data_IF_719047970550
#
_entry.id   IF_719047970550
#
_cell.length_a   1.000
_cell.length_b   1.000
_cell.length_c   1.000
_cell.angle_alpha   90.00
_cell.angle_beta   90.00
_cell.angle_gamma   90.00
#
_symmetry.space_group_name_H-M   'P 1'
#
loop_
_entity.id
_entity.type
_entity.pdbx_description
1 polymer ?
#
# COMPACT_ATOMS: atom_id res chain seq x y z
N UNK A 1 -16.73 21.05 42.90
CA UNK A 1 -17.51 21.31 43.16
C UNK A 1 -18.07 22.18 44.37
N UNK A 2 -17.36 21.94 45.55
CA UNK A 2 -17.58 22.92 46.50
C UNK A 2 -17.44 25.08 46.75
N UNK A 3 -16.68 24.94 45.28
CA UNK A 3 -16.14 25.92 45.31
C UNK A 3 -17.14 27.08 44.43
N UNK A 4 -17.26 25.96 43.22
CA UNK A 4 -17.92 26.37 42.11
C UNK A 4 -19.40 26.21 41.71
N UNK A 5 -19.78 25.46 42.67
CA UNK A 5 -21.14 24.88 42.50
C UNK A 5 -21.58 23.85 41.02
N UNK A 6 -20.05 23.73 40.68
CA UNK A 6 -20.29 22.47 39.30
C UNK A 6 -19.34 21.35 39.20
N UNK A 7 -19.90 20.39 38.20
CA UNK A 7 -18.71 19.13 38.31
C UNK A 7 -17.21 19.95 38.77
N UNK A 8 -16.40 19.22 38.68
CA UNK A 8 -14.66 19.28 38.75
C UNK A 8 -13.92 19.01 37.28
N UNK A 9 -14.95 17.92 37.02
CA UNK A 9 -14.68 17.64 35.18
C UNK A 9 -15.70 16.74 34.52
N UNK A 10 -15.60 17.02 33.38
CA UNK A 10 -17.02 16.53 32.78
C UNK A 10 -16.53 15.07 31.60
N UNK A 11 -14.83 14.51 31.82
CA UNK A 11 -14.61 13.42 31.47
C UNK A 11 -13.42 13.11 32.17
N UNK A 12 -13.84 11.60 32.22
CA UNK A 12 -12.30 10.87 32.93
C UNK A 12 -11.38 9.96 31.76
N UNK A 13 -10.61 9.60 31.69
CA UNK A 13 -10.24 8.60 31.29
C UNK A 13 -9.04 8.34 32.18
N UNK A 14 -9.29 6.80 32.06
CA UNK A 14 -8.31 5.83 32.82
C UNK A 14 -7.65 4.95 31.87
N UNK A 15 -6.05 5.28 32.50
CA UNK A 15 -5.39 4.27 31.35
C UNK A 15 -5.11 2.74 32.10
N UNK A 16 -5.14 2.05 30.91
CA UNK A 16 -4.30 0.83 31.56
C UNK A 16 -3.36 0.73 31.92
N UNK A 17 -2.39 -0.22 32.31
CA UNK A 17 -1.52 -0.61 32.61
C UNK A 17 0.06 -0.98 31.19
N UNK A 18 1.03 -0.50 31.62
CA UNK A 18 2.28 -0.87 30.93
C UNK A 18 3.01 -1.90 31.08
N UNK A 19 2.66 -3.13 30.49
CA UNK A 19 3.03 -4.34 30.43
C UNK A 19 4.42 -4.72 29.83
N UNK A 20 4.79 -6.06 30.82
CA UNK A 20 6.50 -6.50 29.73
C UNK A 20 5.40 -6.96 28.47
N UNK A 21 6.25 -7.37 26.97
CA UNK A 21 6.42 -8.10 25.97
C UNK A 21 5.27 -9.32 25.79
N UNK A 22 5.62 -9.82 27.08
CA UNK A 22 4.62 -10.93 27.81
C UNK A 22 3.33 -10.70 28.56
N UNK A 23 3.04 -9.79 28.43
CA UNK A 23 1.96 -9.60 29.11
C UNK A 23 2.19 -9.36 30.54
N UNK A 24 3.00 -9.35 30.92
CA UNK A 24 3.45 -9.29 32.48
C UNK A 24 3.18 -7.90 33.44
N UNK A 25 2.74 -8.03 34.52
CA UNK A 25 3.34 -6.77 35.07
C UNK A 25 4.58 -6.37 35.70
N UNK A 26 5.37 -5.24 34.89
CA UNK A 26 6.68 -4.83 35.12
C UNK A 26 7.08 -4.70 36.72
N UNK A 27 8.21 -5.01 37.17
CA UNK A 27 8.29 -4.95 38.87
C UNK A 27 9.87 -5.06 38.58
N UNK A 28 10.46 -4.24 39.08
CA UNK A 28 12.00 -4.15 39.81
C UNK A 28 12.29 -5.83 40.05
N UNK A 29 11.75 -6.26 41.05
CA UNK A 29 11.86 -8.03 41.73
C UNK A 29 11.92 -9.03 40.96
N UNK A 30 11.03 -8.36 39.75
CA UNK A 30 11.27 -9.62 38.51
C UNK A 30 12.01 -8.65 37.66
N UNK A 31 12.88 -7.94 37.43
CA UNK A 31 13.79 -8.03 36.50
C UNK A 31 13.55 -7.13 35.23
N UNK A 32 11.55 -7.54 34.77
CA UNK A 32 10.69 -7.27 33.52
C UNK A 32 10.93 -5.69 33.49
N UNK A 33 11.28 -5.05 34.59
CA UNK A 33 10.93 -2.85 33.91
C UNK A 33 11.66 -3.00 32.76
N UNK A 34 11.03 -2.15 31.61
CA UNK A 34 11.89 -1.13 30.67
C UNK A 34 12.09 -0.33 30.73
N UNK A 35 13.30 0.55 30.67
CA UNK A 35 14.04 1.96 31.36
C UNK A 35 12.97 2.82 30.05
N UNK A 36 12.25 3.62 30.51
CA UNK A 36 12.00 4.77 29.19
C UNK A 36 13.14 5.61 28.67
N UNK A 37 14.35 6.50 29.61
CA UNK A 37 14.76 6.91 29.37
C UNK A 37 16.22 6.06 28.38
N UNK A 38 16.16 4.89 28.70
CA UNK A 38 16.69 4.21 27.93
C UNK A 38 16.46 3.79 26.43
N UNK A 39 14.93 3.92 26.46
CA UNK A 39 14.15 3.86 24.96
C UNK A 39 14.31 4.91 24.36
N UNK A 40 13.96 6.09 24.93
CA UNK A 40 14.41 7.51 24.56
C UNK A 40 15.63 7.69 24.03
N UNK A 41 16.54 7.09 24.23
CA UNK A 41 18.15 7.74 24.30
C UNK A 41 18.37 6.68 22.53
N UNK A 42 17.47 5.73 22.55
CA UNK A 42 18.14 4.67 21.28
C UNK A 42 17.60 4.46 20.01
N UNK A 43 15.41 4.80 20.46
CA UNK A 43 14.93 5.19 19.18
C UNK A 43 14.35 6.75 18.85
N UNK A 44 14.34 7.01 19.96
CA UNK A 44 14.01 9.01 19.93
C UNK A 44 12.96 9.32 20.80
N UNK A 45 12.34 10.18 21.28
CA UNK A 45 11.27 9.81 22.09
C UNK A 45 10.25 9.80 21.61
N UNK A 46 9.97 10.56 20.21
CA UNK A 46 8.71 10.62 19.42
C UNK A 46 8.05 8.71 18.88
N UNK A 47 9.06 8.08 18.31
CA UNK A 47 9.16 7.06 18.18
C UNK A 47 8.19 6.06 19.20
N UNK A 48 8.70 6.28 20.65
CA UNK A 48 8.45 6.04 21.73
C UNK A 48 6.82 6.19 22.11
N UNK A 49 6.89 7.44 22.02
CA UNK A 49 5.32 8.30 22.15
C UNK A 49 4.15 7.32 21.61
N UNK A 50 4.40 7.77 20.21
CA UNK A 50 4.16 7.11 18.87
C UNK A 50 3.62 5.91 19.09
N UNK A 51 4.42 4.47 18.85
CA UNK A 51 4.42 3.14 19.46
C UNK A 51 3.29 3.77 20.54
N UNK A 52 3.19 3.51 22.01
CA UNK A 52 2.63 3.73 22.83
C UNK A 52 1.35 4.49 23.17
N UNK A 53 0.69 5.39 21.92
CA UNK A 53 -0.44 5.72 21.42
C UNK A 53 -1.38 5.27 20.72
N UNK A 54 -0.53 4.52 20.03
CA UNK A 54 -0.99 3.60 18.45
C UNK A 54 -1.32 2.11 18.82
N UNK A 55 -0.33 1.82 19.45
CA UNK A 55 -0.54 0.17 19.85
C UNK A 55 -1.82 -0.58 20.62
N UNK A 56 -2.20 0.12 21.50
CA UNK A 56 -3.52 -0.38 21.85
C UNK A 56 -4.43 1.00 22.48
N UNK A 57 -5.31 1.02 22.64
CA UNK A 57 -6.28 1.97 23.33
C UNK A 57 -5.82 2.18 24.90
N UNK A 58 -6.38 3.82 25.37
CA UNK A 58 -5.67 3.99 26.66
C UNK A 58 -6.58 3.23 27.70
N UNK A 59 -7.13 3.04 27.54
CA UNK A 59 -8.01 2.05 28.40
C UNK A 59 -7.54 0.79 28.68
N UNK A 60 -7.10 -0.11 27.53
CA UNK A 60 -6.68 -1.03 27.78
C UNK A 60 -5.05 -1.48 28.14
N UNK A 61 -4.42 -2.53 28.59
CA UNK A 61 -3.22 -2.71 29.21
C UNK A 61 -2.21 -2.65 27.23
N UNK A 62 -1.29 -2.07 27.69
CA UNK A 62 0.19 -1.79 26.88
C UNK A 62 0.71 -2.81 26.97
N UNK A 63 1.29 -3.77 25.95
CA UNK A 63 2.26 -5.11 26.15
C UNK A 63 3.26 -4.34 25.54
N UNK A 64 4.45 -3.47 26.12
CA UNK A 64 5.16 -3.05 25.88
C UNK A 64 6.51 -3.36 25.48
N UNK A 65 6.73 -3.63 23.87
CA UNK A 65 7.61 -4.32 23.04
C UNK A 65 8.75 -3.32 22.57
N UNK A 66 10.38 -3.14 22.78
CA UNK A 66 11.05 -2.72 21.95
C UNK A 66 11.19 -2.94 20.94
N UNK A 67 10.68 -3.53 20.30
CA UNK A 67 10.90 -4.22 18.89
C UNK A 67 9.97 -3.44 18.17
N UNK A 68 8.73 -3.61 18.54
CA UNK A 68 7.28 -2.28 18.34
C UNK A 68 7.93 -1.29 18.39
N UNK A 69 8.57 -0.56 19.12
CA UNK A 69 9.07 0.96 18.84
C UNK A 69 10.11 0.86 17.77
N UNK A 70 11.11 -0.29 17.51
CA UNK A 70 11.51 -0.10 16.47
C UNK A 70 11.04 0.42 15.36
N UNK A 71 10.04 -1.18 15.15
CA UNK A 71 9.42 -1.23 13.85
C UNK A 71 8.67 -0.06 13.47
N UNK A 72 8.12 1.14 14.15
CA UNK A 72 7.57 2.66 14.31
C UNK A 72 8.27 3.10 13.68
N UNK A 73 9.47 3.49 14.86
CA UNK A 73 10.40 4.07 14.01
C UNK A 73 10.94 3.95 12.41
N UNK A 74 10.84 2.70 12.15
CA UNK A 74 11.47 2.40 10.88
C UNK A 74 10.75 2.59 9.82
N UNK A 75 9.60 2.34 10.09
CA UNK A 75 8.22 1.83 9.22
C UNK A 75 7.30 3.14 9.20
N UNK A 76 6.96 4.04 10.49
CA UNK A 76 6.09 5.36 9.83
C UNK A 76 6.92 6.45 9.91
N UNK A 77 8.07 6.67 11.22
CA UNK A 77 8.88 7.68 10.55
C UNK A 77 10.01 7.79 9.41
N UNK A 78 10.77 6.32 9.67
CA UNK A 78 11.70 6.36 8.13
C UNK A 78 10.86 6.38 6.85
N UNK A 79 9.42 5.90 6.87
CA UNK A 79 8.67 6.34 5.82
C UNK A 79 8.11 7.93 5.35
N UNK A 80 7.88 8.51 6.57
CA UNK A 80 7.96 10.16 6.28
C UNK A 80 8.61 10.70 6.15
N UNK A 81 10.10 10.26 6.73
CA UNK A 81 11.12 11.28 6.13
C UNK A 81 11.76 11.02 4.94
N UNK A 82 11.50 9.78 4.35
CA UNK A 82 12.05 9.34 3.25
C UNK A 82 11.18 10.44 2.07
N UNK A 83 9.99 9.96 2.11
CA UNK A 83 8.78 10.77 1.58
C UNK A 83 9.37 12.76 1.78
N UNK A 84 9.36 13.20 2.91
CA UNK A 84 9.68 14.46 2.87
C UNK A 84 11.54 14.60 2.18
N UNK A 85 12.00 13.76 2.39
CA UNK A 85 13.88 14.06 1.42
C UNK A 85 13.80 13.71 0.25
N UNK A 86 12.80 13.07 -0.49
CA UNK A 86 12.48 13.09 -1.68
C UNK A 86 11.41 14.69 -2.34
N UNK A 87 10.53 15.12 -1.28
CA UNK A 87 10.06 16.67 -1.57
C UNK A 87 11.30 17.45 -1.87
N UNK A 88 11.58 17.63 -0.68
CA UNK A 88 12.70 18.64 -0.04
C UNK A 88 14.05 18.25 -1.25
N UNK A 89 15.20 17.14 -1.84
CA UNK A 89 15.27 16.86 -3.04
C UNK A 89 15.35 17.77 -3.75
N UNK A 90 13.94 17.41 -4.94
CA UNK A 90 13.41 17.90 -5.70
C UNK A 90 12.74 19.19 -5.74
N UNK A 91 12.77 19.89 -4.46
CA UNK A 91 12.11 21.19 -4.28
C UNK A 91 13.02 22.21 -4.56
N UNK A 92 14.20 21.81 -3.76
CA UNK A 92 15.36 22.74 -4.15
C UNK A 92 15.74 22.80 -5.52
N UNK A 93 16.07 21.58 -5.76
CA UNK A 93 16.99 21.70 -7.22
C UNK A 93 15.96 22.20 -7.96
N UNK A 94 14.70 22.48 -8.05
CA UNK A 94 13.64 22.88 -9.22
C UNK A 94 13.25 24.35 -8.68
N UNK A 95 13.85 24.60 -7.64
CA UNK A 95 13.79 25.93 -7.00
C UNK A 95 11.93 26.18 -6.93
N UNK A 96 11.17 25.04 -5.96
CA UNK A 96 9.88 25.16 -5.91
C UNK A 96 9.42 26.43 -4.56
N UNK A 97 8.62 27.60 -5.02
CA UNK A 97 8.20 28.06 -4.37
C UNK A 97 6.82 28.07 -3.73
N UNK A 98 6.52 27.82 -2.56
CA UNK A 98 5.18 27.41 -1.33
C UNK A 98 3.80 28.63 -1.78
N UNK A 99 4.85 29.55 -1.75
CA UNK A 99 4.03 30.53 -2.11
C UNK A 99 3.13 31.10 -3.48
N UNK A 100 3.76 30.40 -4.84
CA UNK A 100 3.35 30.66 -5.98
C UNK A 100 2.01 29.78 -6.02
N UNK A 101 1.46 30.87 -6.75
CA UNK A 101 0.05 31.15 -7.54
C UNK A 101 -0.29 29.06 -7.44
N UNK A 102 -1.53 29.15 -6.47
CA UNK A 102 -1.85 27.74 -6.78
C UNK A 102 -2.94 27.21 -8.57
N UNK A 103 -2.09 25.86 -8.37
CA UNK A 103 -3.06 25.06 -9.74
C UNK A 103 -4.13 25.06 -8.96
N UNK A 104 -5.33 25.46 -9.68
CA UNK A 104 -6.94 25.32 -9.31
C UNK A 104 -7.00 23.79 -9.67
N UNK A 105 -7.83 23.35 -8.34
CA UNK A 105 -8.20 22.41 -7.75
C UNK A 105 -8.86 21.25 -9.27
N UNK A 106 -9.66 22.04 -9.72
CA UNK A 106 -10.22 21.33 -10.97
C UNK A 106 -9.02 20.94 -12.22
N UNK A 107 -8.41 21.48 -12.82
CA UNK A 107 -7.13 21.61 -12.79
C UNK A 107 -5.93 20.64 -12.55
N UNK A 108 -6.18 20.01 -11.18
CA UNK A 108 -5.30 18.73 -11.04
C UNK A 108 -5.51 17.62 -11.77
N UNK A 109 -4.50 16.83 -11.68
CA UNK A 109 -4.66 15.73 -12.41
C UNK A 109 -5.92 14.92 -11.26
N UNK A 110 -6.24 13.51 -11.68
CA UNK A 110 -7.50 12.93 -11.06
C UNK A 110 -6.28 12.15 -9.47
N UNK A 111 -5.39 11.97 -9.78
CA UNK A 111 -4.21 11.19 -8.61
C UNK A 111 -3.86 12.35 -7.51
N UNK A 112 -4.12 13.84 -8.01
CA UNK A 112 -3.41 14.85 -6.82
C UNK A 112 -5.01 15.13 -5.94
N UNK A 113 -6.22 14.90 -7.11
CA UNK A 113 -7.20 15.15 -6.12
C UNK A 113 -7.58 14.31 -5.46
N UNK A 114 -7.54 13.03 -5.73
CA UNK A 114 -7.58 11.77 -4.96
C UNK A 114 -6.69 11.85 -3.91
N UNK A 115 -5.40 12.23 -3.53
CA UNK A 115 -4.62 12.53 -2.58
C UNK A 115 -5.38 13.47 -1.36
N UNK A 116 -5.75 14.86 -2.48
CA UNK A 116 -6.20 15.31 -1.15
C UNK A 116 -7.58 15.45 -0.78
N UNK A 117 -8.37 14.57 -1.36
CA UNK A 117 -9.45 14.57 -1.01
C UNK A 117 -9.24 12.93 0.11
N UNK A 118 -8.56 12.23 -0.03
CA UNK A 118 -8.20 11.13 1.40
C UNK A 118 -7.58 12.33 2.38
N UNK A 119 -6.75 13.29 2.20
CA UNK A 119 -6.24 14.38 3.07
C UNK A 119 -7.16 14.73 4.44
N UNK A 120 -8.52 15.11 3.20
CA UNK A 120 -9.42 15.93 4.02
C UNK A 120 -9.85 15.16 4.37
N UNK A 121 -10.61 13.93 4.36
CA UNK A 121 -11.16 12.96 5.14
C UNK A 121 -9.96 12.01 6.46
N UNK A 122 -8.84 12.25 5.88
CA UNK A 122 -8.11 12.67 7.31
C UNK A 122 -8.39 13.08 8.46
N UNK A 123 -8.43 13.96 8.04
CA UNK A 123 -8.41 16.08 8.99
C UNK A 123 -9.58 15.44 9.53
N UNK A 124 -10.92 15.15 8.92
CA UNK A 124 -12.15 15.16 9.55
C UNK A 124 -12.02 14.13 10.55
N UNK A 125 -11.04 12.74 9.89
CA UNK A 125 -11.47 11.24 10.89
C UNK A 125 -10.53 11.94 12.38
N UNK A 126 -9.37 12.34 11.73
CA UNK A 126 -8.55 12.55 13.24
C UNK A 126 -9.08 13.25 14.27
N UNK A 127 -9.68 14.46 13.71
CA UNK A 127 -10.35 15.36 14.67
C UNK A 127 -11.72 14.85 15.53
N UNK A 128 -12.65 14.19 15.02
CA UNK A 128 -13.63 13.22 15.29
C UNK A 128 -12.59 12.24 16.44
N UNK A 129 -11.90 11.46 16.27
CA UNK A 129 -11.38 10.78 17.13
C UNK A 129 -10.56 11.27 18.31
N UNK A 130 -9.83 12.53 18.53
CA UNK A 130 -9.37 12.98 19.56
C UNK A 130 -10.43 13.78 20.10
N UNK A 131 -11.48 14.35 19.25
CA UNK A 131 -12.52 14.93 19.90
C UNK A 131 -13.70 13.42 20.81
N UNK A 132 -13.46 12.73 20.41
CA UNK A 132 -14.11 10.99 21.53
C UNK A 132 -13.10 10.43 22.16
N UNK A 133 -11.66 11.45 22.38
CA UNK A 133 -10.99 10.61 23.42
C UNK A 133 -10.26 9.61 23.23
N UNK A 134 -10.23 9.18 21.51
CA UNK A 134 -9.23 7.81 20.71
C UNK A 134 -8.08 8.62 20.31
N UNK A 135 -6.91 8.33 21.20
CA UNK A 135 -5.77 8.87 20.09
C UNK A 135 -5.29 7.93 19.33
N UNK A 136 -5.56 6.31 19.71
CA UNK A 136 -4.79 5.40 18.99
C UNK A 136 -5.68 5.42 17.50
N UNK A 137 -6.80 5.77 17.54
CA UNK A 137 -7.19 5.81 16.46
C UNK A 137 -6.89 6.92 15.47
N UNK A 138 -6.80 7.91 15.91
CA UNK A 138 -6.43 8.87 15.53
C UNK A 138 -5.14 9.31 14.82
N UNK A 139 -4.09 8.36 15.59
CA UNK A 139 -2.50 7.75 15.18
C UNK A 139 -2.58 6.84 13.94
N UNK A 140 -3.32 6.03 13.97
CA UNK A 140 -3.70 5.29 13.23
C UNK A 140 -3.73 5.10 11.62
N UNK A 141 -4.92 6.64 12.00
CA UNK A 141 -5.63 7.17 11.17
C UNK A 141 -4.28 8.11 9.89
N UNK A 142 -3.60 8.32 10.82
CA UNK A 142 -1.89 9.35 10.32
C UNK A 142 -1.18 8.29 9.51
N UNK A 143 -1.02 7.15 10.65
CA UNK A 143 -0.05 5.88 9.84
C UNK A 143 -0.26 5.55 8.84
N UNK A 144 -1.75 4.85 8.35
CA UNK A 144 -2.00 4.38 7.16
C UNK A 144 -2.10 5.42 5.81
N UNK A 145 -2.48 6.61 6.19
CA UNK A 145 -2.17 7.83 5.37
C UNK A 145 -1.15 8.02 5.08
N UNK A 146 -0.08 8.15 5.73
CA UNK A 146 1.37 8.28 5.26
C UNK A 146 2.28 7.16 4.39
N UNK A 147 2.00 6.32 5.54
CA UNK A 147 2.42 4.72 4.56
C UNK A 147 1.62 3.82 3.63
N UNK A 148 0.34 4.02 3.36
CA UNK A 148 -0.75 3.41 2.29
C UNK A 148 -0.95 4.81 1.41
N UNK A 149 -1.16 5.47 1.36
CA UNK A 149 -1.78 6.51 0.49
C UNK A 149 -0.54 7.40 0.19
N UNK A 150 -0.18 8.18 0.96
CA UNK A 150 0.86 8.66 0.76
C UNK A 150 2.20 8.28 0.19
N UNK A 151 2.99 7.84 0.74
CA UNK A 151 4.44 7.66 0.14
C UNK A 151 4.41 6.19 -0.22
N UNK A 152 3.58 5.12 -0.19
CA UNK A 152 3.29 3.80 -0.99
C UNK A 152 2.92 3.85 -2.29
N UNK A 153 1.69 5.10 -2.52
CA UNK A 153 0.60 5.10 -3.38
C UNK A 153 1.32 6.24 -3.92
N UNK A 154 0.72 7.56 -3.63
CA UNK A 154 1.14 9.16 -4.17
C UNK A 154 2.28 9.38 -4.98
N UNK A 155 3.49 9.11 -3.95
CA UNK A 155 4.61 9.46 -4.60
C UNK A 155 5.26 8.33 -5.52
N UNK A 156 5.08 7.07 -5.25
CA UNK A 156 5.57 6.52 -6.19
C UNK A 156 4.94 6.33 -7.21
N UNK A 157 3.50 6.17 -7.58
CA UNK A 157 3.24 6.98 -9.40
C UNK A 157 3.68 8.25 -9.46
N UNK A 158 3.77 8.71 -8.92
CA UNK A 158 4.08 10.15 -9.48
C UNK A 158 5.38 10.92 -9.82
N UNK A 159 6.84 10.27 -9.32
CA UNK A 159 7.84 10.04 -9.25
C UNK A 159 7.97 10.86 -10.13
N UNK A 160 7.86 9.98 -11.89
CA UNK A 160 8.22 10.76 -12.97
C UNK A 160 8.21 12.24 -13.13
N UNK A 161 7.14 12.46 -12.81
CA UNK A 161 6.58 14.13 -12.62
C UNK A 161 7.59 15.06 -12.07
N UNK A 162 8.70 14.41 -10.62
CA UNK A 162 9.42 15.22 -10.68
C UNK A 162 10.50 15.53 -11.18
N UNK A 163 10.80 14.50 -12.27
CA UNK A 163 12.57 14.33 -13.05
C UNK A 163 12.50 15.47 -13.74
N UNK A 164 11.41 15.73 -14.50
CA UNK A 164 11.46 16.76 -15.82
C UNK A 164 12.66 17.84 -15.64
N UNK A 165 12.61 18.38 -16.23
CA UNK A 165 14.18 19.87 -16.32
C UNK A 165 12.79 21.20 -15.94
N UNK A 166 11.94 20.92 -16.54
CA UNK A 166 11.19 22.42 -16.93
C UNK A 166 9.72 22.15 -15.93
N UNK A 167 9.41 23.51 -15.13
CA UNK A 167 8.55 23.74 -14.34
C UNK A 167 7.16 23.85 -15.20
N UNK A 168 6.54 22.69 -15.61
CA UNK A 168 5.26 22.65 -16.02
C UNK A 168 3.96 22.44 -15.02
N UNK A 169 2.88 23.08 -15.45
CA UNK A 169 1.30 23.11 -14.33
C UNK A 169 1.50 22.03 -13.82
N UNK A 170 1.39 20.71 -14.32
CA UNK A 170 1.50 19.46 -14.09
C UNK A 170 2.65 19.29 -12.95
N UNK A 171 3.82 19.14 -13.13
CA UNK A 171 4.78 19.23 -12.21
C UNK A 171 4.83 20.42 -11.14
N UNK A 172 4.11 21.16 -11.03
CA UNK A 172 3.70 22.56 -10.38
C UNK A 172 2.57 21.78 -9.74
N UNK A 173 1.51 21.36 -9.69
CA UNK A 173 0.64 20.64 -9.03
C UNK A 173 0.94 19.58 -8.21
N UNK A 174 2.00 18.67 -8.71
CA UNK A 174 2.57 17.59 -7.71
C UNK A 174 3.48 17.83 -6.83
N UNK A 175 4.03 19.09 -6.90
CA UNK A 175 4.50 19.57 -5.67
C UNK A 175 3.74 20.37 -4.18
N UNK A 176 3.14 21.09 -5.15
CA UNK A 176 1.78 21.77 -4.45
C UNK A 176 1.02 20.80 -3.43
N UNK A 177 0.35 19.95 -4.07
CA UNK A 177 -0.11 18.58 -3.18
C UNK A 177 0.43 18.17 -2.19
N UNK A 178 1.83 17.52 -2.94
CA UNK A 178 2.71 16.79 -1.76
C UNK A 178 3.27 17.92 -0.67
N UNK A 179 3.40 18.81 -1.12
CA UNK A 179 3.56 20.13 0.23
C UNK A 179 2.16 20.26 0.99
N UNK A 180 1.37 20.47 0.72
CA UNK A 180 -0.12 20.68 1.45
C UNK A 180 -0.17 19.27 2.57
N UNK A 181 0.17 17.81 1.66
CA UNK A 181 -0.10 16.30 2.57
C UNK A 181 0.88 16.39 3.43
N UNK A 182 2.01 17.63 3.37
CA UNK A 182 3.44 17.11 4.30
C UNK A 182 3.29 18.28 5.61
N UNK A 183 2.78 19.41 5.24
CA UNK A 183 2.56 20.12 5.56
C UNK A 183 1.23 20.15 6.81
N UNK A 184 0.15 19.35 6.27
CA UNK A 184 -1.06 19.48 7.04
C UNK A 184 -0.27 17.71 7.93
N UNK A 185 0.09 16.63 7.07
CA UNK A 185 0.48 15.59 8.49
C UNK A 185 1.84 16.24 9.66
N UNK A 186 2.11 17.22 9.19
CA UNK A 186 3.25 17.69 10.26
C UNK A 186 2.31 18.52 11.51
N UNK A 187 1.24 19.30 11.18
CA UNK A 187 -0.10 19.51 11.95
C UNK A 187 -0.94 18.87 12.58
N UNK A 188 -1.14 17.29 11.88
CA UNK A 188 -1.97 16.39 12.35
C UNK A 188 -0.88 15.21 13.39
N UNK A 189 0.29 15.64 13.03
CA UNK A 189 0.98 14.56 14.10
C UNK A 189 1.80 15.72 15.47
N UNK A 190 1.53 16.57 15.23
CA UNK A 190 1.94 17.32 16.47
C UNK A 190 1.68 17.11 18.50
N UNK A 191 0.69 16.59 18.28
CA UNK A 191 -0.21 16.20 19.64
C UNK A 191 0.86 14.49 19.79
N UNK A 192 1.07 14.13 18.63
CA UNK A 192 1.68 12.85 19.06
C UNK A 192 3.06 12.47 18.97
N UNK A 193 4.03 13.40 18.02
CA UNK A 193 5.27 13.03 17.85
C UNK A 193 5.95 14.70 17.69
N UNK A 194 5.80 15.38 18.53
CA UNK A 194 5.95 16.57 18.96
C UNK A 194 7.20 17.41 18.52
N UNK A 195 8.29 16.33 18.76
CA UNK A 195 9.78 16.97 18.26
C UNK A 195 9.58 17.05 16.51
N UNK A 196 9.31 15.85 15.83
CA UNK A 196 9.50 15.31 14.66
C UNK A 196 8.76 16.39 14.23
N UNK A 197 7.30 16.01 14.24
CA UNK A 197 6.64 17.65 13.71
C UNK A 197 6.56 18.79 13.65
N UNK A 198 7.72 19.62 14.63
CA UNK A 198 7.96 20.87 14.95
C UNK A 198 8.95 20.84 13.93
N UNK A 199 10.07 20.23 13.72
CA UNK A 199 11.11 20.15 12.69
C UNK A 199 10.64 19.83 11.48
N UNK A 200 9.69 19.23 11.25
CA UNK A 200 9.03 18.77 9.55
C UNK A 200 8.45 20.18 9.38
N UNK A 201 7.46 20.63 10.35
CA UNK A 201 6.78 22.28 9.84
C UNK A 201 7.76 23.37 9.68
N UNK A 202 9.14 23.64 10.65
CA UNK A 202 10.03 24.10 10.13
C UNK A 202 11.03 23.75 8.63
N UNK A 203 10.83 23.08 8.43
CA UNK A 203 11.72 22.39 7.24
C UNK A 203 10.84 22.86 6.00
N UNK A 204 9.86 22.88 6.51
CA UNK A 204 8.59 23.52 5.09
C UNK A 204 8.44 24.43 5.25
N UNK A 205 9.14 25.42 5.66
CA UNK A 205 8.81 26.74 5.91
C UNK A 205 7.82 27.39 6.28
N UNK A 206 6.96 26.37 7.57
CA UNK A 206 6.31 27.28 8.69
C UNK A 206 6.45 28.50 9.18
N UNK A 207 5.39 29.78 8.70
CA UNK A 207 5.34 30.59 9.06
C UNK A 207 5.03 31.13 10.78
N UNK A 208 5.02 30.12 11.53
CA UNK A 208 4.94 30.30 13.21
C UNK A 208 6.46 29.69 13.70
N UNK A 209 6.88 30.17 15.00
CA UNK A 209 7.64 29.60 15.68
C UNK A 209 7.62 28.27 16.07
N UNK A 210 6.45 27.70 15.79
CA UNK A 210 6.27 26.48 16.36
C UNK A 210 5.24 25.88 15.74
N UNK A 211 5.06 24.79 15.17
CA UNK A 211 3.96 23.82 15.00
C UNK A 211 2.72 23.67 16.05
N UNK A 212 3.50 24.18 17.18
CA UNK A 212 2.63 23.84 18.15
C UNK A 212 1.39 25.19 18.79
N UNK A 213 2.18 26.14 18.04
CA UNK A 213 1.61 27.50 17.95
C UNK A 213 0.47 27.58 16.74
N UNK A 214 0.35 26.44 15.92
CA UNK A 214 -0.37 27.02 14.80
C UNK A 214 -1.76 26.55 14.83
N UNK A 215 -2.79 26.97 14.03
CA UNK A 215 -3.81 25.99 14.52
C UNK A 215 -4.03 24.63 13.91
N UNK A 216 -4.84 23.32 14.29
CA UNK A 216 -5.48 22.28 14.07
C UNK A 216 -6.04 22.45 12.57
N UNK A 217 -5.89 21.67 11.41
CA UNK A 217 -5.80 21.54 10.27
C UNK A 217 -7.82 21.67 10.55
N UNK A 218 -8.15 22.14 9.40
CA UNK A 218 -9.74 21.71 9.69
C UNK A 218 -10.13 21.38 7.84
N UNK A 219 -10.62 20.10 8.16
CA UNK A 219 -11.32 19.64 6.47
C UNK A 219 -11.78 20.59 5.68
N UNK A 220 -11.57 20.88 4.57
CA UNK A 220 -12.26 21.18 3.37
C UNK A 220 -12.97 20.36 2.97
N UNK A 221 -14.48 20.47 3.08
CA UNK A 221 -15.55 19.48 2.71
C UNK A 221 -15.83 19.03 1.25
N UNK A 222 -15.74 20.47 0.62
CA UNK A 222 -15.66 20.52 -0.76
C UNK A 222 -14.62 19.64 -1.77
N UNK A 223 -13.49 19.64 -0.74
CA UNK A 223 -12.77 18.74 -1.46
C UNK A 223 -12.46 17.12 -0.97
N UNK A 224 -13.67 16.66 -0.70
CA UNK A 224 -14.13 15.57 -0.52
C UNK A 224 -14.84 14.79 -1.59
N UNK A 225 -13.96 13.92 -1.79
CA UNK A 225 -14.61 12.83 -3.08
C UNK A 225 -14.83 11.52 -2.88
N UNK A 226 -15.62 11.36 -2.70
CA UNK A 226 -16.20 10.12 -1.58
C UNK A 226 -16.18 8.78 -2.70
N UNK A 227 -16.54 9.38 -3.83
CA UNK A 227 -16.64 7.64 -4.89
C UNK A 227 -14.92 7.69 -5.68
N UNK A 228 -13.97 8.73 -5.88
CA UNK A 228 -12.68 9.10 -6.15
C UNK A 228 -12.01 8.02 -5.02
N UNK A 229 -12.33 8.33 -4.03
CA UNK A 229 -11.24 7.43 -2.74
C UNK A 229 -12.18 6.06 -3.18
N UNK A 230 -13.41 5.80 -3.08
CA UNK A 230 -13.22 4.58 -3.08
C UNK A 230 -12.98 3.46 -4.46
N UNK A 231 -12.95 4.61 -5.91
CA UNK A 231 -12.10 3.80 -6.85
C UNK A 231 -10.68 3.40 -6.25
N UNK A 232 -9.91 4.36 -5.99
CA UNK A 232 -8.78 4.21 -5.42
C UNK A 232 -8.23 3.18 -4.31
N UNK A 233 -9.05 3.10 -3.39
CA UNK A 233 -9.10 1.86 -2.67
C UNK A 233 -9.17 0.40 -2.85
N UNK A 234 -10.28 0.96 -4.01
CA UNK A 234 -10.31 -0.82 -4.92
C UNK A 234 -8.79 -1.23 -5.95
N UNK A 235 -8.50 0.19 -6.23
CA UNK A 235 -7.36 -0.25 -7.23
C UNK A 235 -5.64 -0.72 -6.33
N UNK A 236 -5.61 0.12 -5.08
CA UNK A 236 -4.78 -0.09 -3.86
C UNK A 236 -4.94 -1.51 -3.54
N UNK A 237 -5.90 -2.16 -3.32
CA UNK A 237 -6.70 -3.43 -2.78
C UNK A 237 -6.27 -4.78 -4.00
N UNK A 238 -6.71 -4.17 -4.96
CA UNK A 238 -6.84 -4.89 -6.27
C UNK A 238 -4.66 -5.38 -6.70
N UNK A 239 -4.39 -4.18 -6.58
CA UNK A 239 -2.70 -4.74 -6.68
C UNK A 239 -2.31 -4.82 -5.50
N UNK A 240 -2.73 -4.64 -4.26
CA UNK A 240 -1.62 -5.81 -3.31
C UNK A 240 -2.17 -7.64 -3.35
N UNK A 241 -3.58 -7.85 -3.56
CA UNK A 241 -4.03 -9.23 -4.03
C UNK A 241 -2.96 -9.73 -5.11
N UNK A 242 -3.25 -9.07 -6.36
CA UNK A 242 -2.27 -9.45 -7.65
C UNK A 242 -0.90 -9.75 -7.42
N UNK A 243 -0.19 -8.87 -6.61
CA UNK A 243 1.21 -8.57 -6.32
C UNK A 243 1.76 -10.07 -5.09
N UNK A 244 0.42 -9.78 -4.15
CA UNK A 244 0.38 -11.05 -3.46
C UNK A 244 0.44 -12.74 -4.14
N UNK A 245 -0.32 -12.70 -5.26
CA UNK A 245 -0.57 -14.13 -6.09
C UNK A 245 0.83 -14.18 -7.22
N UNK A 246 1.62 -12.83 -7.38
CA UNK A 246 2.75 -13.03 -7.87
C UNK A 246 3.82 -13.57 -7.10
N UNK A 247 3.79 -13.03 -5.93
CA UNK A 247 4.89 -14.02 -4.74
C UNK A 247 4.33 -15.41 -4.42
N UNK A 248 3.42 -15.55 -4.72
CA UNK A 248 3.05 -17.27 -4.51
C UNK A 248 3.36 -17.91 -4.82
N UNK A 249 4.03 -17.79 -6.18
CA UNK A 249 4.73 -18.47 -7.30
C UNK A 249 5.55 -17.56 -8.02
N UNK A 250 6.06 -17.01 -7.07
CA UNK A 250 7.81 -16.04 -7.69
C UNK A 250 7.75 -15.82 -9.01
N UNK A 251 6.57 -14.88 -9.25
CA UNK A 251 7.20 -14.53 -10.67
C UNK A 251 7.24 -12.89 -10.41
N UNK A 252 8.20 -12.26 -10.85
CA UNK A 252 8.64 -10.99 -10.54
C UNK A 252 7.68 -10.07 -11.61
N UNK A 253 7.57 -8.76 -10.78
CA UNK A 253 6.35 -7.64 -11.22
C UNK A 253 7.30 -7.32 -12.58
N UNK A 254 8.09 -7.59 -13.05
CA UNK A 254 9.09 -7.36 -14.59
C UNK A 254 8.23 -7.77 -15.48
N UNK A 255 8.45 -9.70 -15.09
CA UNK A 255 7.81 -10.34 -15.74
C UNK A 255 5.93 -9.96 -16.44
N UNK A 256 5.71 -9.34 -17.53
CA UNK A 256 4.40 -8.95 -17.64
C UNK A 256 3.83 -10.43 -18.11
N UNK A 257 2.22 -10.35 -17.52
CA UNK A 257 1.49 -11.47 -17.68
C UNK A 257 0.29 -11.28 -18.45
N UNK A 258 -0.32 -12.48 -18.88
CA UNK A 258 -1.61 -11.51 -19.83
C UNK A 258 -2.58 -10.72 -19.30
N UNK A 259 -3.38 -11.23 -18.59
CA UNK A 259 -4.61 -10.59 -17.84
C UNK A 259 -4.88 -10.83 -16.44
N UNK A 260 -5.69 -10.02 -15.72
CA UNK A 260 -6.45 -10.24 -14.45
C UNK A 260 -7.82 -10.26 -14.79
N UNK A 261 -8.73 -11.25 -14.36
CA UNK A 261 -10.38 -11.16 -14.17
C UNK A 261 -10.75 -11.10 -13.14
N UNK A 262 -11.72 -10.25 -13.06
CA UNK A 262 -12.49 -9.98 -11.91
C UNK A 262 -13.92 -10.20 -12.18
N UNK A 263 -14.71 -10.79 -10.93
CA UNK A 263 -16.14 -10.86 -11.04
C UNK A 263 -16.59 -9.57 -10.40
N UNK A 264 -17.09 -8.72 -11.26
CA UNK A 264 -17.95 -7.52 -10.34
C UNK A 264 -19.17 -8.04 -10.15
N UNK A 265 -19.59 -7.10 -9.09
CA UNK A 265 -20.44 -7.83 -8.17
C UNK A 265 -21.69 -6.92 -8.51
N UNK A 266 -21.73 -5.67 -9.48
CA UNK A 266 -22.56 -4.69 -9.62
C UNK A 266 -22.17 -3.67 -10.38
N UNK A 267 -23.09 -3.44 -11.20
CA UNK A 267 -22.52 -1.86 -12.49
C UNK A 267 -21.47 -1.04 -11.83
N UNK A 268 -21.60 -0.42 -10.38
CA UNK A 268 -20.98 0.35 -9.68
C UNK A 268 -19.41 0.17 -9.50
N UNK A 269 -19.70 -0.89 -8.95
CA UNK A 269 -18.01 -1.77 -8.40
C UNK A 269 -17.64 -2.04 -10.15
N UNK A 270 -17.96 -2.41 -11.25
CA UNK A 270 -17.93 -2.70 -12.58
C UNK A 270 -16.89 -1.36 -13.08
N UNK A 271 -17.55 -0.13 -13.14
CA UNK A 271 -17.54 0.88 -13.30
C UNK A 271 -16.03 1.68 -12.83
N UNK A 272 -15.94 1.32 -11.50
CA UNK A 272 -14.66 1.91 -10.54
C UNK A 272 -14.08 1.06 -10.95
N UNK A 273 -13.77 -0.28 -11.66
CA UNK A 273 -12.41 -0.83 -11.51
C UNK A 273 -11.96 -0.38 -13.51
N UNK A 274 -13.29 -0.36 -13.88
CA UNK A 274 -13.22 0.05 -15.48
C UNK A 274 -11.90 1.38 -15.61
N UNK A 275 -12.55 2.44 -14.55
CA UNK A 275 -11.76 3.55 -14.46
C UNK A 275 -10.55 3.50 -14.00
N UNK A 276 -10.14 2.49 -13.10
CA UNK A 276 -8.45 2.78 -12.78
C UNK A 276 -8.31 1.46 -13.77
N UNK A 277 -8.05 1.05 -14.91
CA UNK A 277 -7.82 -0.49 -15.29
C UNK A 277 -6.21 0.37 -15.62
N UNK A 278 -6.43 1.52 -16.38
CA UNK A 278 -5.34 1.68 -16.86
C UNK A 278 -4.30 1.87 -16.05
N UNK A 279 -4.35 2.56 -14.72
CA UNK A 279 -3.37 2.36 -13.34
C UNK A 279 -3.13 0.72 -12.86
N UNK A 280 -3.96 -0.01 -12.81
CA UNK A 280 -3.92 -1.66 -12.39
C UNK A 280 -2.78 -1.87 -13.56
N UNK A 281 -3.01 -1.82 -14.60
CA UNK A 281 -2.34 -2.95 -15.94
C UNK A 281 -0.80 -2.24 -15.64
N UNK A 282 -0.69 -0.94 -15.29
CA UNK A 282 0.68 -0.74 -15.22
C UNK A 282 1.17 -0.84 -13.76
N UNK A 283 0.42 -1.02 -12.61
CA UNK A 283 1.19 -1.45 -11.13
C UNK A 283 1.47 -2.82 -11.27
N UNK A 284 0.40 -3.65 -11.85
CA UNK A 284 0.33 -5.11 -11.85
C UNK A 284 1.06 -5.63 -12.79
N UNK A 285 1.34 -4.68 -13.94
CA UNK A 285 2.47 -5.61 -15.27
C UNK A 285 1.10 -6.47 -15.64
N UNK A 286 0.17 -6.43 -16.03
CA UNK A 286 -0.55 -7.37 -17.15
C UNK A 286 -0.79 -6.32 -17.84
N UNK A 287 -1.30 -7.34 -19.15
CA UNK A 287 -1.65 -6.01 -20.57
C UNK A 287 -3.18 -5.96 -20.44
N UNK A 288 -4.36 -7.03 -19.82
CA UNK A 288 -5.71 -6.79 -19.24
C UNK A 288 -6.19 -6.73 -18.28
N UNK A 289 -7.31 -6.22 -17.92
CA UNK A 289 -8.35 -6.69 -17.26
C UNK A 289 -9.51 -6.23 -17.50
N UNK A 290 -9.58 -7.58 -17.51
CA UNK A 290 -10.87 -7.81 -18.18
C UNK A 290 -12.36 -8.64 -16.73
N UNK A 291 -13.41 -8.89 -17.23
CA UNK A 291 -14.25 -8.47 -16.21
C UNK A 291 -14.58 -10.25 -16.31
N UNK A 292 -15.19 -11.15 -15.57
CA UNK A 292 -15.57 -12.32 -15.39
C UNK A 292 -17.63 -12.51 -16.09
N UNK A 293 -17.72 -12.89 -16.84
CA UNK A 293 -19.22 -13.33 -17.38
C UNK A 293 -19.39 -14.53 -17.05
N UNK A 294 -20.31 -14.65 -16.79
CA UNK A 294 -20.55 -16.23 -15.70
C UNK A 294 -19.62 -17.38 -14.96
N UNK A 295 -19.71 -18.78 -14.74
CA UNK A 295 -19.21 -18.98 -13.68
C UNK A 295 -18.07 -20.14 -14.47
N UNK A 296 -17.27 -19.65 -15.58
CA UNK A 296 -16.16 -20.71 -16.25
C UNK A 296 -15.01 -20.70 -15.32
N UNK A 297 -14.26 -19.88 -14.86
CA UNK A 297 -13.36 -19.41 -14.57
C UNK A 297 -13.34 -19.36 -12.78
N UNK A 298 -13.89 -19.56 -11.76
CA UNK A 298 -14.20 -19.53 -10.89
C UNK A 298 -15.17 -20.63 -10.15
N UNK A 299 -13.79 -21.64 -9.54
CA UNK A 299 -14.39 -22.64 -8.71
C UNK A 299 -14.63 -22.46 -7.43
N UNK A 300 -15.85 -22.21 -6.76
CA UNK A 300 -15.73 -21.28 -5.82
C UNK A 300 -16.10 -22.72 -4.43
N UNK A 301 -15.79 -22.53 -3.34
CA UNK A 301 -16.40 -23.34 -2.14
C UNK A 301 -16.08 -22.81 -1.06
N UNK A 302 -17.20 -23.55 -0.23
CA UNK A 302 -17.80 -22.96 1.34
C UNK A 302 -16.98 -23.18 2.44
N UNK A 303 -16.53 -22.60 2.86
CA UNK A 303 -15.27 -22.95 4.05
C UNK A 303 -15.81 -22.48 5.94
N UNK A 304 -16.45 -23.02 6.13
CA UNK A 304 -16.86 -23.11 7.99
C UNK A 304 -16.50 -22.21 8.50
N UNK A 305 -17.11 -20.93 9.37
CA UNK A 305 -15.88 -20.34 10.26
C UNK A 305 -16.75 -21.23 11.62
N UNK A 306 -15.57 -22.15 12.04
CA UNK A 306 -15.71 -23.36 12.91
C UNK A 306 -16.01 -22.11 14.30
N UNK A 307 -15.64 -20.94 14.86
CA UNK A 307 -15.62 -20.17 15.63
C UNK A 307 -16.72 -20.03 15.97
N UNK A 308 -17.61 -19.30 14.66
CA UNK A 308 -18.77 -18.61 14.84
C UNK A 308 -20.12 -19.87 14.67
N UNK A 309 -20.02 -20.52 13.53
CA UNK A 309 -21.43 -21.23 13.25
C UNK A 309 -21.16 -22.85 14.58
N UNK A 310 -19.43 -23.14 15.16
CA UNK A 310 -19.71 -24.08 16.94
C UNK A 310 -20.46 -23.57 17.58
N UNK A 311 -20.87 -22.28 17.90
CA UNK A 311 -21.87 -21.79 19.24
C UNK A 311 -23.24 -21.95 18.49
N UNK A 312 -23.22 -21.43 17.54
CA UNK A 312 -25.03 -21.33 16.56
C UNK A 312 -25.22 -22.96 16.65
N UNK A 313 -24.50 -24.06 16.05
CA UNK A 313 -25.03 -25.08 15.40
C UNK A 313 -24.38 -26.23 16.70
N UNK A 314 -23.27 -26.14 17.64
CA UNK A 314 -23.40 -27.21 18.72
C UNK A 314 -23.15 -28.59 18.38
N UNK A 315 -23.74 -29.16 18.50
CA UNK A 315 -23.42 -30.65 17.68
C UNK A 315 -23.78 -30.88 16.74
N UNK A 316 -24.85 -30.35 15.91
CA UNK A 316 -24.95 -30.23 14.52
C UNK A 316 -23.37 -29.84 13.77
N UNK A 317 -22.75 -29.00 14.05
CA UNK A 317 -21.86 -28.44 13.47
C UNK A 317 -21.26 -29.19 12.45
N UNK A 318 -20.86 -30.57 12.90
CA UNK A 318 -20.21 -31.72 11.96
C UNK A 318 -21.54 -32.17 10.16
N UNK A 319 -22.18 -31.90 10.36
CA UNK A 319 -23.07 -32.24 9.68
C UNK A 319 -23.77 -31.23 9.50
N UNK A 320 -23.62 -29.94 9.37
CA UNK A 320 -23.84 -28.40 9.19
C UNK A 320 -22.63 -28.61 8.25
N UNK A 321 -21.05 -28.80 8.65
CA UNK A 321 -19.70 -28.30 7.99
C UNK A 321 -19.79 -29.78 6.41
N UNK A 322 -20.08 -30.61 6.55
CA UNK A 322 -20.51 -31.73 6.29
C UNK A 322 -20.84 -31.20 4.47
N UNK A 323 -22.14 -30.89 4.88
CA UNK A 323 -22.93 -30.58 3.84
C UNK A 323 -22.71 -29.15 3.20
N UNK A 324 -22.51 -28.17 3.84
CA UNK A 324 -21.65 -26.80 3.17
C UNK A 324 -20.72 -27.15 2.54
N UNK A 325 -19.45 -28.32 2.34
CA UNK A 325 -18.37 -28.96 1.98
C UNK A 325 -18.65 -29.42 0.75
N UNK A 326 -20.11 -29.87 0.81
CA UNK A 326 -20.50 -30.65 -0.84
C UNK A 326 -21.45 -29.95 -1.63
N UNK A 327 -21.38 -28.54 -1.08
CA UNK A 327 -22.24 -27.39 -2.09
C UNK A 327 -21.49 -27.59 -3.38
N UNK A 328 -22.45 -27.90 -4.80
CA UNK A 328 -21.77 -27.36 -6.01
C UNK A 328 -21.96 -25.75 -6.28
N UNK A 329 -21.43 -25.66 -7.45
CA UNK A 329 -21.31 -24.38 -7.89
C UNK A 329 -22.57 -23.48 -8.02
N UNK A 330 -23.72 -23.78 -8.72
CA UNK A 330 -25.44 -23.81 -8.62
C UNK A 330 -25.63 -23.34 -7.44
N UNK A 331 -25.34 -24.22 -6.37
CA UNK A 331 -26.07 -24.00 -5.09
C UNK A 331 -25.02 -23.03 -4.22
N UNK A 332 -23.62 -23.08 -4.38
CA UNK A 332 -23.16 -21.98 -3.87
C UNK A 332 -23.46 -20.31 -4.17
N UNK A 333 -23.84 -20.40 -5.45
CA UNK A 333 -24.60 -19.37 -6.24
C UNK A 333 -25.70 -18.73 -5.81
N UNK A 334 -26.60 -20.41 -5.55
CA UNK A 334 -27.77 -19.72 -5.13
C UNK A 334 -27.77 -19.16 -3.17
N UNK A 335 -26.92 -19.97 -2.88
CA UNK A 335 -26.56 -19.96 -0.95
C UNK A 335 -26.94 -18.40 -1.24
N UNK A 336 -25.41 -17.61 -2.10
CA UNK A 336 -25.08 -15.69 -2.04
C UNK A 336 -26.29 -14.87 -2.49
N UNK A 337 -27.18 -15.48 -3.62
CA UNK A 337 -28.29 -14.86 -3.72
C UNK A 337 -29.05 -14.96 -2.70
N UNK A 338 -29.64 -15.96 -2.09
CA UNK A 338 -30.32 -16.14 -1.02
C UNK A 338 -30.08 -15.45 0.30
N UNK A 339 -28.60 -15.16 0.19
CA UNK A 339 -28.48 -14.20 2.01
C UNK A 339 -28.32 -16.00 2.69
N UNK A 340 -28.78 -16.88 2.97
CA UNK A 340 -28.98 -17.95 3.85
C UNK A 340 -29.53 -19.38 2.79
N UNK A 341 -29.32 -20.98 3.51
CA UNK A 341 -29.76 -21.57 3.24
C UNK A 341 -30.24 -22.83 4.05
N UNK A 342 -31.66 -23.17 4.37
CA UNK A 342 -31.78 -24.35 5.12
C UNK A 342 -31.06 -25.51 4.85
N UNK A 343 -29.84 -26.50 5.82
CA UNK A 343 -30.23 -27.56 5.99
C UNK A 343 -30.87 -28.61 6.68
N UNK A 344 -30.70 -29.57 6.52
CA UNK A 344 -31.33 -30.92 7.29
C UNK A 344 -30.55 -31.64 7.97
N UNK A 345 -30.14 -31.65 9.14
CA UNK A 345 -29.10 -32.31 9.48
C UNK A 345 -29.84 -33.55 10.76
N UNK A 346 -29.89 -34.59 10.43
CA UNK A 346 -30.34 -35.99 11.02
C UNK A 346 -31.93 -35.39 11.27
N UNK A 347 -32.70 -34.85 10.79
CA UNK A 347 -34.04 -34.62 11.04
C UNK A 347 -34.18 -33.20 11.54
N UNK A 348 -33.48 -32.44 11.96
CA UNK A 348 -33.34 -31.21 12.52
C UNK A 348 -32.91 -30.17 11.20
N UNK A 349 -33.62 -28.81 11.32
CA UNK A 349 -33.36 -28.03 10.38
C UNK A 349 -32.07 -26.92 10.94
N UNK A 350 -31.26 -26.09 9.84
CA UNK A 350 -30.61 -26.02 10.31
C UNK A 350 -29.97 -24.71 9.35
N UNK A 351 -30.11 -23.42 9.63
CA UNK A 351 -30.03 -22.36 8.75
C UNK A 351 -28.96 -21.93 8.93
N UNK A 352 -27.99 -21.65 7.72
CA UNK A 352 -26.77 -21.15 7.97
C UNK A 352 -26.65 -19.83 7.00
N UNK A 353 -26.26 -18.74 7.60
CA UNK A 353 -26.50 -17.16 6.22
C UNK A 353 -24.96 -17.33 6.09
N UNK A 354 -24.96 -16.22 4.96
CA UNK A 354 -23.68 -16.43 4.20
C UNK A 354 -22.50 -15.63 5.27
N UNK A 355 -22.91 -14.77 5.99
CA UNK A 355 -22.06 -14.04 7.26
C UNK A 355 -21.87 -15.44 8.15
N UNK A 356 -21.75 -16.67 8.02
CA UNK A 356 -21.27 -17.63 9.18
C UNK A 356 -20.27 -18.57 8.56
N UNK A 357 -19.66 -18.12 6.74
CA UNK A 357 -19.01 -19.03 6.23
C UNK A 357 -18.29 -17.56 5.66
N UNK A 358 -17.14 -18.52 4.62
CA UNK A 358 -16.38 -17.64 3.75
C UNK A 358 -16.44 -18.28 2.47
N UNK A 359 -16.97 -17.76 1.77
CA UNK A 359 -17.16 -18.16 0.41
C UNK A 359 -15.47 -18.10 -0.33
N UNK A 360 -14.60 -18.88 -0.92
CA UNK A 360 -13.40 -18.74 -1.44
C UNK A 360 -13.52 -19.32 -2.50
N UNK A 361 -12.63 -18.45 -3.81
CA UNK A 361 -12.32 -19.39 -4.91
C UNK A 361 -11.29 -20.04 -5.03
N UNK A 362 -11.14 -21.28 -5.34
CA UNK A 362 -9.95 -21.82 -5.77
C UNK A 362 -9.09 -22.04 -7.14
N UNK A 363 -7.89 -21.87 -6.79
CA UNK A 363 -7.01 -21.79 -8.41
C UNK A 363 -6.93 -22.98 -9.04
N UNK A 364 -7.39 -22.64 -10.55
CA UNK A 364 -7.55 -23.51 -11.79
C UNK A 364 -6.44 -23.80 -12.46
N UNK A 365 -5.88 -24.64 -13.32
CA UNK A 365 -4.80 -24.82 -14.17
C UNK A 365 -4.54 -23.62 -14.71
N UNK A 366 -3.54 -23.04 -15.20
CA UNK A 366 -3.11 -21.65 -15.39
C UNK A 366 -3.50 -20.28 -14.98
N UNK A 367 -4.58 -20.64 -13.58
CA UNK A 367 -5.11 -19.03 -13.06
C UNK A 367 -4.39 -19.39 -11.35
N UNK A 368 -4.03 -18.17 -10.73
CA UNK A 368 -4.48 -18.10 -9.43
C UNK A 368 -5.54 -17.12 -8.94
N UNK A 369 -6.21 -17.87 -7.77
CA UNK A 369 -7.63 -16.70 -7.43
C UNK A 369 -6.85 -15.73 -6.34
N UNK A 370 -7.37 -14.88 -5.57
CA UNK A 370 -7.35 -14.17 -4.19
C UNK A 370 -8.47 -13.64 -4.14
N UNK A 371 -9.52 -14.00 -2.71
CA UNK A 371 -10.55 -13.46 -2.08
C UNK A 371 -10.07 -12.52 -0.88
N UNK A 372 -10.63 -11.26 -1.36
CA UNK A 372 -10.63 -10.30 0.27
C UNK A 372 -12.06 -9.30 0.36
N UNK A 373 -12.34 -9.83 1.08
CA UNK A 373 -13.99 -9.28 1.54
C UNK A 373 -15.19 -9.80 0.41
N UNK A 374 -15.48 -8.84 -0.19
CA UNK A 374 -16.52 -8.81 -1.59
C UNK A 374 -15.67 -8.78 -3.16
N UNK A 375 -13.87 -8.64 -2.60
CA UNK A 375 -13.41 -8.40 -3.82
C UNK A 375 -12.66 -9.78 -4.55
N UNK A 376 -13.04 -10.88 -5.62
CA UNK A 376 -11.56 -11.62 -6.23
C UNK A 376 -11.47 -11.34 -7.08
N UNK A 377 -10.00 -11.57 -7.62
CA UNK A 377 -9.14 -11.36 -8.37
C UNK A 377 -8.56 -12.88 -9.03
N UNK A 378 -8.55 -13.13 -9.70
CA UNK A 378 -7.99 -14.21 -10.49
C UNK A 378 -7.20 -13.62 -11.33
N UNK A 379 -5.56 -14.13 -11.42
CA UNK A 379 -4.11 -13.91 -12.32
C UNK A 379 -4.04 -14.88 -13.13
N UNK A 380 -3.96 -14.93 -14.50
CA UNK A 380 -3.15 -16.01 -15.48
C UNK A 380 -1.96 -15.73 -15.54
N UNK A 381 -1.38 -16.93 -14.97
CA UNK A 381 0.06 -17.22 -14.67
C UNK A 381 0.66 -17.39 -15.83
N UNK A 382 0.00 -18.37 -16.55
CA UNK A 382 1.02 -19.08 -18.42
C UNK A 382 0.95 -17.81 -18.81
N UNK A 383 2.68 -18.43 -19.15
CA UNK A 383 3.42 -17.24 -19.73
C UNK A 383 3.49 -17.56 -21.38
N UNK A 384 3.09 -16.70 -22.20
CA UNK A 384 3.24 -16.92 -23.80
C UNK A 384 4.64 -16.99 -24.21
N UNK A 385 5.47 -17.59 -24.84
CA UNK A 385 6.64 -16.92 -25.68
C UNK A 385 6.98 -15.43 -25.76
N UNK A 386 6.10 -14.25 -26.04
CA UNK A 386 6.07 -12.95 -26.47
C UNK A 386 6.30 -12.61 -25.06
N UNK A 387 5.32 -12.99 -24.09
CA UNK A 387 5.74 -12.31 -22.62
C UNK A 387 6.66 -12.63 -22.09
N UNK A 388 7.62 -13.93 -22.10
CA UNK A 388 9.05 -14.39 -21.64
C UNK A 388 9.78 -13.43 -22.06
N UNK A 389 9.86 -13.17 -24.05
CA UNK A 389 10.60 -12.25 -24.29
C UNK A 389 10.76 -10.83 -23.75
N UNK A 390 9.40 -10.69 -23.77
CA UNK A 390 8.97 -8.92 -22.92
C UNK A 390 10.18 -8.79 -21.49
N UNK A 391 9.06 -10.41 -20.30
CA UNK A 391 9.90 -10.28 -19.39
C UNK A 391 11.24 -9.96 -19.22
N UNK A 392 12.42 -10.98 -19.99
CA UNK A 392 13.42 -11.08 -20.22
C UNK A 392 14.67 -9.37 -20.70
N UNK A 393 13.37 -8.88 -21.63
CA UNK A 393 13.78 -7.33 -22.21
C UNK A 393 13.87 -6.55 -21.07
N UNK A 394 12.61 -6.70 -20.10
CA UNK A 394 12.68 -5.95 -18.91
C UNK A 394 14.01 -6.21 -17.90
N UNK A 395 14.39 -7.38 -17.79
CA UNK A 395 15.44 -7.59 -17.14
C UNK A 395 16.50 -7.25 -17.46
N UNK A 396 17.38 -7.47 -18.66
CA UNK A 396 18.14 -6.68 -19.10
C UNK A 396 17.92 -5.09 -19.42
N UNK A 397 17.21 -4.45 -19.12
CA UNK A 397 16.82 -3.00 -18.53
C UNK A 397 17.21 -2.73 -17.43
N UNK A 398 16.58 -3.44 -16.58
CA UNK A 398 17.26 -3.59 -14.94
C UNK A 398 18.79 -3.81 -15.02
N UNK A 399 19.32 -4.80 -15.40
CA UNK A 399 20.89 -5.50 -15.23
C UNK A 399 21.81 -3.97 -16.12
N UNK A 400 21.30 -3.77 -17.15
CA UNK A 400 22.24 -2.26 -17.89
C UNK A 400 22.14 -1.21 -16.92
N UNK A 401 20.81 -0.69 -16.10
CA UNK A 401 20.37 0.21 -15.26
C UNK A 401 21.67 -0.17 -14.15
N UNK A 402 21.74 -1.12 -13.41
CA UNK A 402 22.46 -1.28 -12.29
C UNK A 402 23.98 -1.38 -12.43
N UNK A 403 24.61 -2.04 -14.13
CA UNK A 403 25.93 -1.05 -14.37
C UNK A 403 25.85 0.01 -14.69
N UNK A 404 25.41 0.34 -14.96
CA UNK A 404 25.18 2.41 -15.30
C UNK A 404 25.63 2.63 -14.20
N UNK A 405 24.90 2.78 -13.19
CA UNK A 405 25.21 2.64 -11.93
C UNK A 405 26.43 2.68 -11.01
N UNK A 406 26.84 1.23 -10.98
CA UNK A 406 27.76 1.07 -10.70
C UNK A 406 29.02 1.39 -11.28
N UNK A 407 29.02 1.64 -12.43
CA UNK A 407 30.25 2.30 -13.39
C UNK A 407 30.27 3.72 -13.43
N UNK A 408 29.01 4.50 -12.59
CA UNK A 408 29.31 6.02 -12.36
C UNK A 408 29.09 6.80 -13.95
N UNK A 409 28.18 6.26 -14.37
CA UNK A 409 27.20 6.65 -15.44
C UNK A 409 26.57 7.94 -14.82
N UNK A 410 26.17 8.87 -15.92
CA UNK A 410 25.33 10.18 -15.39
C UNK A 410 23.80 9.84 -15.78
N UNK A 411 22.87 10.22 -15.38
CA UNK A 411 21.53 10.01 -15.92
C UNK A 411 21.21 10.29 -17.30
N UNK A 412 22.24 11.36 -17.52
CA UNK A 412 22.04 11.42 -19.46
C UNK A 412 22.74 10.99 -20.52
N UNK A 413 24.14 10.28 -19.33
CA UNK A 413 24.71 9.55 -20.56
C UNK A 413 24.15 8.76 -21.47
N UNK A 414 24.68 8.70 -22.77
CA UNK A 414 24.23 7.96 -23.80
C UNK A 414 25.36 6.67 -23.78
N UNK A 415 25.25 5.44 -24.03
CA UNK A 415 25.84 4.35 -24.02
C UNK A 415 25.56 3.20 -25.07
N UNK A 416 26.69 2.39 -25.23
CA UNK A 416 26.98 1.32 -26.34
C UNK A 416 26.99 -0.12 -25.46
N UNK A 417 25.85 -0.73 -25.56
CA UNK A 417 25.79 -1.84 -25.02
C UNK A 417 26.05 -3.54 -25.92
N UNK A 418 27.45 -4.43 -25.37
CA UNK A 418 27.31 -5.83 -25.75
C UNK A 418 27.32 -6.93 -24.95
N UNK A 419 26.03 -7.49 -25.34
CA UNK A 419 25.36 -8.55 -24.10
C UNK A 419 26.48 -9.74 -25.25
N UNK A 420 26.72 -10.87 -23.93
CA UNK A 420 27.30 -12.03 -24.47
C UNK A 420 25.98 -13.08 -24.89
N UNK A 421 26.51 -14.04 -26.27
CA UNK A 421 25.03 -14.38 -26.84
C UNK A 421 24.16 -15.55 -25.63
N UNK A 422 23.47 -15.60 -25.53
CA UNK A 422 22.72 -16.18 -24.63
C UNK A 422 20.85 -16.33 -25.23
N UNK A 423 20.13 -17.88 -25.73
CA UNK A 423 19.27 -17.69 -26.51
C UNK A 423 17.95 -16.82 -25.96
N UNK A 424 18.16 -16.79 -24.62
CA UNK A 424 16.99 -16.19 -23.63
C UNK A 424 16.96 -14.43 -24.15
N UNK A 425 18.10 -14.36 -23.68
CA UNK A 425 18.30 -12.52 -23.85
C UNK A 425 18.42 -12.37 -25.78
N UNK A 426 18.65 -13.00 -26.61
CA UNK A 426 19.21 -12.95 -28.11
C UNK A 426 17.64 -12.41 -28.59
N UNK A 427 16.75 -13.69 -28.35
CA UNK A 427 15.29 -13.34 -28.76
C UNK A 427 14.77 -12.31 -28.17
N UNK A 428 15.26 -11.74 -26.72
CA UNK A 428 14.67 -10.70 -26.43
C UNK A 428 15.28 -9.09 -27.41
N UNK A 429 16.28 -9.23 -27.43
CA UNK A 429 17.27 -7.99 -28.02
C UNK A 429 16.28 -8.17 -29.39
N UNK A 430 16.38 -9.20 -29.95
CA UNK A 430 15.75 -9.38 -31.54
C UNK A 430 14.45 -8.52 -31.53
N UNK A 431 13.43 -8.41 -30.46
CA UNK A 431 12.01 -8.95 -30.76
C UNK A 431 11.76 -6.98 -30.05
N UNK A 432 12.74 -6.43 -28.79
CA UNK A 432 12.83 -5.31 -28.29
C UNK A 432 13.92 -4.24 -28.04
N UNK A 433 14.79 -4.63 -29.46
CA UNK A 433 15.89 -3.79 -28.87
C UNK A 433 15.80 -2.07 -29.22
N UNK A 434 15.00 -1.56 -29.91
CA UNK A 434 14.57 -0.19 -29.41
C UNK A 434 13.66 0.40 -28.32
N UNK A 435 12.77 -0.68 -28.09
CA UNK A 435 12.50 -0.38 -26.45
C UNK A 435 13.77 -0.63 -25.47
N UNK A 436 14.53 -1.54 -25.52
CA UNK A 436 15.56 -1.23 -24.57
C UNK A 436 16.34 -0.38 -24.51
N UNK A 437 17.22 -0.29 -25.96
CA UNK A 437 17.95 1.11 -26.03
C UNK A 437 17.30 2.39 -25.65
N UNK A 438 15.82 2.68 -25.75
CA UNK A 438 15.20 3.68 -25.18
C UNK A 438 14.96 3.51 -23.80
N UNK A 439 14.80 2.85 -23.19
CA UNK A 439 14.87 2.86 -22.01
C UNK A 439 16.24 3.00 -21.22
N UNK A 440 17.28 2.84 -21.44
CA UNK A 440 18.56 2.82 -20.69
C UNK A 440 19.63 3.84 -21.28
N UNK A 441 18.59 4.74 -22.38
CA UNK A 441 19.47 5.52 -23.08
C UNK A 441 21.03 5.18 -24.05
N UNK A 442 20.73 3.81 -24.76
CA UNK A 442 21.94 3.19 -25.12
C UNK A 442 21.75 4.11 -26.97
N UNK A 443 22.72 4.34 -28.31
CA UNK A 443 22.84 4.18 -29.20
C UNK A 443 22.57 2.90 -29.95
N UNK A 444 23.75 1.95 -29.19
CA UNK A 444 23.46 0.42 -29.60
C UNK A 444 23.20 -0.37 -28.91
N UNK A 445 22.60 -1.73 -29.17
CA UNK A 445 23.00 -3.10 -28.44
C UNK A 445 23.30 -4.15 -29.57
N UNK A 446 24.36 -4.86 -29.16
CA UNK A 446 24.87 -5.85 -29.97
C UNK A 446 25.15 -6.90 -29.04
N UNK A 447 24.91 -7.98 -30.09
CA UNK A 447 25.09 -9.80 -29.56
C UNK A 447 26.46 -9.63 -29.82
N UNK A 448 27.75 -10.06 -28.86
CA UNK A 448 29.19 -10.53 -28.85
C UNK A 448 29.48 -10.77 -27.40
N UNK A 449 30.54 -11.88 -28.04
CA UNK A 449 31.54 -11.82 -27.44
C UNK A 449 32.47 -10.20 -26.60
N UNK A 450 32.53 -10.49 -25.15
CA UNK A 450 33.05 -9.16 -24.23
C UNK A 450 33.66 -9.13 -23.29
N UNK A 451 34.43 -8.42 -22.40
CA UNK A 451 35.32 -8.53 -20.98
C UNK A 451 34.28 -7.80 -20.22
N UNK A 452 32.94 -7.93 -20.80
CA UNK A 452 32.04 -6.87 -19.69
C UNK A 452 31.85 -7.91 -18.57
N UNK A 453 31.08 -6.95 -17.38
CA UNK A 453 30.83 -7.63 -16.03
C UNK A 453 29.99 -8.44 -16.29
N UNK A 454 30.19 -10.00 -15.63
CA UNK A 454 29.68 -10.83 -15.43
C UNK A 454 28.23 -10.69 -14.39
N UNK A 455 27.23 -10.73 -15.04
CA UNK A 455 26.32 -10.09 -14.44
C UNK A 455 25.04 -11.30 -14.39
N UNK A 456 24.14 -11.79 -13.30
CA UNK A 456 23.40 -13.15 -13.05
C UNK A 456 21.87 -12.70 -13.15
N UNK A 457 20.97 -13.72 -13.90
CA UNK A 457 19.74 -13.70 -14.36
C UNK A 457 19.85 -15.02 -13.15
N UNK A 458 18.03 -15.52 -13.40
CA UNK A 458 17.52 -15.79 -12.38
C UNK A 458 18.06 -17.40 -12.74
N UNK A 459 18.77 -17.99 -13.88
CA UNK A 459 18.56 -19.29 -14.61
C UNK A 459 20.48 -19.21 -14.78
N UNK A 460 20.67 -18.03 -15.30
CA UNK A 460 22.09 -18.02 -15.84
C UNK A 460 22.72 -16.96 -15.80
N UNK A 461 24.11 -16.54 -16.33
CA UNK A 461 25.24 -15.44 -16.11
C UNK A 461 25.35 -15.28 -17.33
N UNK A 462 25.73 -14.18 -17.85
CA UNK A 462 26.54 -13.42 -19.17
C UNK A 462 27.07 -12.06 -19.01
N UNK A 463 28.20 -11.88 -20.05
CA UNK A 463 28.97 -10.93 -19.55
C UNK A 463 27.95 -9.51 -20.19
N UNK A 464 28.28 -8.15 -19.59
CA UNK A 464 27.29 -7.01 -20.12
C UNK A 464 28.71 -6.28 -19.94
N UNK A 465 28.65 -5.61 -21.39
CA UNK A 465 29.74 -4.68 -21.11
C UNK A 465 28.95 -3.55 -21.67
N UNK A 466 29.47 -2.43 -20.92
CA UNK A 466 28.30 -1.17 -21.20
C UNK A 466 29.66 0.09 -21.61
N UNK A 467 29.91 0.69 -22.23
CA UNK A 467 30.67 1.71 -22.24
C UNK A 467 30.17 3.16 -22.96
N UNK A 468 30.27 4.19 -22.03
CA UNK A 468 30.06 5.96 -22.06
C UNK A 468 30.19 6.29 -23.51
N UNK A 469 29.07 6.93 -24.81
CA UNK A 469 29.38 7.20 -26.14
C UNK A 469 30.10 8.10 -26.20
#
# INVERSE_FOLDING_TARGET
TMVFDSVAFKNVISSGLVLDAKGNKMSKHVGNVTNPFEMIDKYGADPVRFYMMTNSEPWDNLKFDPNGVDETRRKFFGTLYNTYSFFALYANVDGFDAEAAQVPFEKRPEIDRWILSSLNTLIKGVDRELAGYDPTRAGRLIDAFVNDDLSNWYVRLNRKRFWGKEMSEDKLSAYQTLYTCLMTVAKLLAPFAPFYADELYHDLGGELESVHLDKFPVADEAAIDADLEERMAIAQKITSMVLALRRKVNIKVRQPLQQIMIPAVDDVQKAHIEAVAGLLKNEVNVKEVNFIEGQGILVKKVKCNFRVMGKKFGKLMKGVAAQMSALDQDQIAAFEKAGNITLNIDGQEAVVEVADVEIISEDIPGWLVSNEGNLTVALEVELTPELKKEGMARELINRIQNLRKETGLEITDRINVTVAPNEETDAAIEAFADYIKGQVLADSIEIGDNAGVETEFDDFKLNILVEKN
#
